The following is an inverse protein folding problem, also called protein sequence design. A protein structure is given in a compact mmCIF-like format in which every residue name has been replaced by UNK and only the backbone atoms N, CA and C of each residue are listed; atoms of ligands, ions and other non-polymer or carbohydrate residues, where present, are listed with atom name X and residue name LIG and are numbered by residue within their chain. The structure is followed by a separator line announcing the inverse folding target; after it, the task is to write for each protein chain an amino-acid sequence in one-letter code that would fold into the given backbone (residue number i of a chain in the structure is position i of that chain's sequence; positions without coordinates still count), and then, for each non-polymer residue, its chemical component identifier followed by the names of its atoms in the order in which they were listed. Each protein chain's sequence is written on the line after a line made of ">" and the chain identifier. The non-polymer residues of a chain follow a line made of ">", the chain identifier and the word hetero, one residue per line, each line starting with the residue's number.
data_IF_249394039257
#
_entry.id   IF_249394039257
#
_cell.length_a   1.000
_cell.length_b   1.000
_cell.length_c   1.000
_cell.angle_alpha   90.00
_cell.angle_beta   90.00
_cell.angle_gamma   90.00
#
_symmetry.space_group_name_H-M   'P 1'
#
loop_
_entity.id
_entity.type
_entity.pdbx_description
1 polymer ?
#
# COMPACT_ATOMS: atom_id res chain seq x y z
N UNK A 1 14.86 48.88 -11.43
CA UNK A 1 14.15 48.24 -10.49
C UNK A 1 13.62 46.93 -10.82
N UNK A 2 14.03 45.54 -10.32
CA UNK A 2 13.53 44.50 -10.22
C UNK A 2 12.21 44.53 -8.93
N UNK A 3 11.10 44.08 -9.92
CA UNK A 3 10.06 43.84 -8.38
C UNK A 3 10.12 42.16 -8.47
N UNK A 4 9.77 42.22 -7.08
CA UNK A 4 10.34 41.02 -6.38
C UNK A 4 9.00 40.34 -6.48
N UNK A 5 8.98 39.18 -7.39
CA UNK A 5 8.04 38.57 -7.07
C UNK A 5 7.33 37.78 -6.47
N UNK A 6 6.56 38.47 -5.22
CA UNK A 6 6.01 37.67 -4.16
C UNK A 6 5.25 36.76 -4.39
N UNK A 7 6.14 34.90 -4.49
CA UNK A 7 5.28 34.08 -5.07
C UNK A 7 4.89 33.11 -4.06
N UNK A 8 4.37 34.17 -2.99
CA UNK A 8 3.63 33.30 -1.82
C UNK A 8 2.05 33.07 -2.04
N UNK A 9 2.20 31.84 -3.29
CA UNK A 9 1.21 30.77 -2.90
C UNK A 9 1.13 30.82 -1.56
N UNK A 10 0.11 30.67 -0.90
CA UNK A 10 -0.71 29.82 0.19
C UNK A 10 -0.81 28.56 -0.12
N UNK A 11 0.42 27.81 0.44
CA UNK A 11 -0.29 26.10 0.12
C UNK A 11 -0.86 25.83 0.80
N UNK A 12 -2.38 26.00 0.91
CA UNK A 12 -2.97 25.41 1.65
C UNK A 12 -3.02 24.11 2.18
N UNK A 13 -2.58 23.46 2.95
CA UNK A 13 -2.35 22.41 3.80
C UNK A 13 -3.59 21.05 3.00
N UNK A 14 -3.36 20.10 1.60
CA UNK A 14 -4.91 19.30 1.62
C UNK A 14 -4.63 18.58 2.93
N UNK A 15 -5.63 18.85 3.57
CA UNK A 15 -5.94 18.04 5.01
C UNK A 15 -7.11 17.00 4.11
N UNK A 16 -6.93 15.69 4.41
CA UNK A 16 -7.73 14.78 3.70
C UNK A 16 -8.92 14.30 4.45
N UNK A 17 -9.83 13.99 4.07
CA UNK A 17 -11.16 13.30 5.25
C UNK A 17 -10.63 12.05 6.46
N UNK A 18 -11.15 12.44 7.43
CA UNK A 18 -11.24 11.45 8.15
C UNK A 18 -11.41 10.09 7.57
N UNK A 19 -12.16 9.72 7.25
CA UNK A 19 -12.33 8.63 6.50
C UNK A 19 -11.19 8.14 5.43
N UNK A 20 -10.98 9.36 4.30
CA UNK A 20 -9.36 8.49 3.92
C UNK A 20 -8.34 8.36 4.68
N UNK A 21 -7.91 9.46 6.03
CA UNK A 21 -6.90 9.17 6.82
C UNK A 21 -7.24 7.52 7.82
N UNK A 22 -8.55 7.41 7.92
CA UNK A 22 -8.61 6.24 8.78
C UNK A 22 -8.61 4.96 7.73
N UNK A 23 -9.13 4.92 6.52
CA UNK A 23 -8.45 4.20 5.46
C UNK A 23 -6.59 3.47 5.32
N UNK A 24 -6.59 4.97 4.85
CA UNK A 24 -4.88 5.19 4.56
C UNK A 24 -4.24 4.36 5.81
N UNK A 25 -4.64 4.34 6.86
CA UNK A 25 -4.03 3.77 8.45
C UNK A 25 -4.31 2.12 8.37
N UNK A 26 -5.39 1.54 7.75
CA UNK A 26 -5.52 0.24 7.61
C UNK A 26 -4.66 -0.14 6.72
N UNK A 27 -5.10 0.39 5.39
CA UNK A 27 -4.47 0.01 4.14
C UNK A 27 -3.09 -0.07 4.22
N UNK A 28 -2.12 0.83 4.45
CA UNK A 28 -0.78 0.88 4.18
C UNK A 28 -0.04 -0.36 5.15
N UNK A 29 -0.42 -0.57 5.99
CA UNK A 29 0.18 -1.80 7.13
C UNK A 29 0.16 -3.16 6.16
N UNK A 30 -1.07 -3.35 5.51
CA UNK A 30 -1.26 -4.51 4.69
C UNK A 30 -0.56 -4.24 3.42
N UNK A 31 -0.86 -3.18 2.84
CA UNK A 31 0.59 -2.98 2.12
C UNK A 31 1.79 -3.52 2.70
N UNK A 32 2.50 -3.08 3.24
CA UNK A 32 3.96 -3.38 3.88
C UNK A 32 3.76 -4.73 4.11
N UNK A 33 3.20 -5.06 4.78
CA UNK A 33 3.49 -6.68 4.93
C UNK A 33 3.04 -7.55 4.14
N UNK A 34 2.20 -7.19 3.61
CA UNK A 34 1.62 -9.09 2.95
C UNK A 34 2.16 -8.92 1.20
N UNK A 35 1.64 -7.20 0.40
CA UNK A 35 1.93 -6.80 -1.08
C UNK A 35 1.14 -6.86 -1.45
N UNK A 36 0.62 -6.34 -2.64
CA UNK A 36 -1.17 -6.32 -3.36
C UNK A 36 -1.37 -7.46 -4.30
N UNK A 37 -0.63 -8.76 -4.51
CA UNK A 37 -0.79 -9.66 -4.91
C UNK A 37 -0.98 -10.56 -4.21
N UNK A 38 -0.59 -10.79 -2.84
CA UNK A 38 -1.11 -11.70 -1.63
C UNK A 38 -2.44 -11.27 -1.20
N UNK A 39 -2.60 -10.11 -1.31
CA UNK A 39 -4.18 -9.32 -0.54
C UNK A 39 -5.01 -9.55 -2.04
N UNK A 40 -4.94 -9.54 -3.24
CA UNK A 40 -5.93 -10.13 -3.98
C UNK A 40 -6.32 -11.26 -3.88
N UNK A 41 -5.32 -12.28 -4.12
CA UNK A 41 -5.41 -13.70 -3.67
C UNK A 41 -6.18 -13.84 -2.37
N UNK A 42 -5.81 -13.34 -1.46
CA UNK A 42 -6.82 -13.82 0.16
C UNK A 42 -8.28 -12.80 -0.24
N UNK A 43 -8.36 -11.59 -1.03
CA UNK A 43 -9.82 -11.18 -0.75
C UNK A 43 -10.58 -12.19 -1.99
N UNK A 44 -10.10 -12.32 -3.16
CA UNK A 44 -11.05 -13.52 -3.25
C UNK A 44 -10.95 -14.74 -3.25
N UNK A 45 -10.96 -15.49 -2.59
CA UNK A 45 -10.60 -16.66 -1.55
C UNK A 45 -12.16 -15.99 -0.44
N UNK A 46 -11.72 -14.72 -0.08
CA UNK A 46 -13.11 -14.27 0.77
C UNK A 46 -14.83 -14.40 0.08
N UNK A 47 -14.34 -13.49 -1.08
CA UNK A 47 -15.39 -13.65 -1.79
C UNK A 47 -16.18 -14.81 -2.58
N UNK A 48 -15.14 -16.23 -2.70
CA UNK A 48 -15.16 -17.45 -2.99
C UNK A 48 -16.25 -18.21 -2.46
N UNK A 49 -16.00 -17.63 -0.80
CA UNK A 49 -16.52 -18.28 -0.19
C UNK A 49 -15.92 -19.62 0.21
N UNK A 50 -14.67 -19.84 1.42
CA UNK A 50 -14.22 -21.17 1.60
C UNK A 50 -13.94 -22.32 0.68
N UNK A 51 -13.51 -22.10 -0.66
CA UNK A 51 -13.02 -23.31 -1.17
C UNK A 51 -11.91 -23.72 -0.80
N UNK A 52 -11.71 -24.92 -0.18
CA UNK A 52 -10.29 -25.79 -0.16
C UNK A 52 -10.23 -26.14 -1.77
N UNK A 53 -9.26 -25.02 -1.59
CA UNK A 53 -8.60 -25.33 -3.20
C UNK A 53 -6.79 -25.29 -2.33
N UNK A 54 -6.92 -26.62 -1.82
CA UNK A 54 -5.05 -26.91 -1.37
C UNK A 54 -4.15 -26.85 -2.79
N UNK A 55 -3.11 -25.57 -2.35
CA UNK A 55 -2.41 -25.07 -3.49
C UNK A 55 -1.23 -25.03 -2.81
N UNK A 56 -0.60 -26.59 -3.69
CA UNK A 56 1.11 -26.62 -3.41
C UNK A 56 2.17 -25.51 -3.67
N UNK A 57 2.14 -24.44 -2.38
CA UNK A 57 2.90 -23.41 -2.55
C UNK A 57 3.89 -23.77 -1.41
N UNK A 58 5.01 -23.18 -1.57
CA UNK A 58 5.92 -22.63 -0.27
C UNK A 58 5.16 -22.39 0.93
N UNK A 59 5.71 -23.10 1.96
CA UNK A 59 5.01 -23.12 3.11
C UNK A 59 4.77 -21.99 3.61
N UNK A 60 5.89 -20.88 3.40
CA UNK A 60 5.92 -19.42 3.44
C UNK A 60 4.74 -18.78 2.87
N UNK A 61 5.03 -18.99 1.45
CA UNK A 61 3.93 -18.27 0.63
C UNK A 61 2.27 -18.69 1.77
N UNK A 62 2.50 -19.76 2.23
CA UNK A 62 0.73 -20.35 2.40
C UNK A 62 0.35 -19.15 3.76
N UNK A 63 1.68 -19.39 4.47
CA UNK A 63 1.78 -18.66 6.09
C UNK A 63 0.93 -17.10 5.73
N UNK A 64 2.01 -16.61 4.80
CA UNK A 64 1.75 -15.20 4.52
C UNK A 64 0.48 -14.97 4.00
N UNK A 65 -0.42 -15.67 3.12
CA UNK A 65 -1.55 -15.46 2.32
C UNK A 65 -2.93 -16.10 3.92
N UNK A 66 -2.74 -16.88 4.75
CA UNK A 66 -3.75 -17.57 5.75
C UNK A 66 -3.43 -15.80 6.30
N UNK A 67 -2.39 -15.57 7.11
CA UNK A 67 -2.56 -14.08 7.80
C UNK A 67 -3.19 -12.56 6.52
N UNK A 68 -3.06 -12.58 5.64
CA UNK A 68 -3.43 -11.95 5.37
C UNK A 68 -5.00 -11.89 4.99
N UNK A 69 -5.52 -13.16 5.04
CA UNK A 69 -7.05 -13.60 5.17
C UNK A 69 -7.45 -13.04 6.55
N UNK A 70 -6.52 -13.89 7.45
CA UNK A 70 -7.13 -13.35 9.19
C UNK A 70 -7.01 -11.43 9.01
N UNK A 71 -6.47 -10.98 8.59
CA UNK A 71 -6.04 -9.71 8.51
C UNK A 71 -7.53 -8.93 7.49
N UNK A 72 -7.60 -9.37 6.76
CA UNK A 72 -8.67 -8.70 6.05
C UNK A 72 -10.39 -9.38 6.22
N UNK A 73 -10.46 -10.34 7.20
CA UNK A 73 -11.42 -11.02 7.86
C UNK A 73 -11.82 -9.68 9.17
N UNK A 74 -10.93 -9.12 9.72
CA UNK A 74 -11.15 -8.25 10.81
C UNK A 74 -11.64 -7.11 10.27
N UNK A 75 -11.65 -6.37 9.03
CA UNK A 75 -12.13 -5.45 8.32
C UNK A 75 -13.43 -5.56 8.52
N UNK A 76 -14.62 -5.18 8.47
CA UNK A 76 -15.84 -5.14 8.31
C UNK A 76 -15.67 -5.40 7.01
N UNK A 77 -16.81 -6.23 6.85
CA UNK A 77 -17.41 -7.08 5.53
C UNK A 77 -17.29 -5.34 4.12
N UNK A 78 -17.89 -4.66 4.87
CA UNK A 78 -18.53 -3.53 4.43
C UNK A 78 -17.84 -1.95 3.16
N UNK A 79 -16.50 -2.30 4.16
CA UNK A 79 -15.43 -1.84 4.03
C UNK A 79 -13.98 -2.49 3.28
N UNK A 80 -14.27 -3.51 3.29
CA UNK A 80 -12.99 -4.90 2.74
C UNK A 80 -12.69 -4.20 1.23
N UNK A 81 -13.90 -3.67 0.22
CA UNK A 81 -13.36 -3.44 -0.96
C UNK A 81 -12.72 -1.88 -1.00
N UNK A 82 -13.33 -1.40 -0.41
CA UNK A 82 -12.66 0.64 0.09
C UNK A 82 -11.38 0.24 0.56
N UNK A 83 -10.75 -0.60 1.38
CA UNK A 83 -9.47 -0.48 1.70
C UNK A 83 -8.83 -1.50 0.47
N UNK A 84 -9.12 -2.24 0.28
CA UNK A 84 -8.22 -2.70 -0.95
C UNK A 84 -7.91 -1.98 -2.07
N UNK A 85 -9.29 -1.08 -2.40
CA UNK A 85 -9.20 0.25 -3.68
C UNK A 85 -7.71 0.94 -3.14
N UNK A 86 -7.72 1.31 -1.59
CA UNK A 86 -6.99 2.26 -1.11
C UNK A 86 -5.30 1.56 -1.50
N UNK A 87 -5.11 0.17 -0.75
CA UNK A 87 -3.99 -0.71 -1.42
C UNK A 87 -3.37 -0.59 -2.80
N UNK A 88 -4.64 -0.66 -3.22
CA UNK A 88 -3.92 -0.28 -5.27
C UNK A 88 -3.95 1.00 -5.07
N UNK A 89 -4.67 1.57 -4.71
CA UNK A 89 -3.76 3.18 -5.49
C UNK A 89 -2.99 3.73 -4.53
N UNK A 90 -2.20 3.06 -3.35
CA UNK A 90 -1.18 3.55 -2.64
C UNK A 90 0.00 2.90 -3.45
N UNK A 91 -0.23 1.51 -4.12
CA UNK A 91 1.23 0.76 -4.56
C UNK A 91 1.30 1.34 -5.92
N UNK A 92 0.37 1.71 -6.74
CA UNK A 92 0.60 2.58 -7.72
C UNK A 92 1.10 3.56 -7.87
N UNK A 93 0.85 4.62 -6.26
CA UNK A 93 1.87 5.81 -6.67
C UNK A 93 3.58 5.63 -6.07
N UNK A 94 3.17 4.76 -5.33
CA UNK A 94 4.86 4.32 -4.85
C UNK A 94 5.64 3.67 -6.34
N UNK A 95 4.85 2.66 -7.13
CA UNK A 95 5.82 2.17 -8.58
C UNK A 95 5.71 3.57 -9.14
N UNK A 96 4.75 4.61 -8.96
CA UNK A 96 4.99 5.46 -9.99
C UNK A 96 6.15 6.47 -9.58
N UNK A 97 6.31 6.55 -8.25
CA UNK A 97 7.07 7.31 -7.61
C UNK A 97 8.88 6.94 -7.89
N UNK A 98 8.70 5.60 -7.67
CA UNK A 98 10.15 4.81 -7.81
C UNK A 98 10.12 5.03 -9.33
N UNK A 99 9.70 4.86 -10.26
CA UNK A 99 9.93 5.17 -11.76
C UNK A 99 10.41 6.43 -11.99
N UNK A 100 9.34 7.29 -11.45
CA UNK A 100 10.21 8.85 -11.27
C UNK A 100 11.27 9.00 -10.81
N UNK A 101 11.82 8.83 -9.64
CA UNK A 101 13.07 8.88 -8.55
C UNK A 101 13.94 7.77 -9.10
N UNK A 102 14.01 6.89 -10.07
CA UNK A 102 14.86 5.83 -10.67
C UNK A 102 16.09 6.33 -10.65
N UNK A 103 16.34 7.26 -11.13
CA UNK A 103 17.74 7.89 -11.03
C UNK A 103 18.23 8.53 -9.62
N UNK A 104 17.53 8.79 -9.04
CA UNK A 104 18.34 8.98 -7.38
C UNK A 104 19.09 7.65 -7.14
N UNK A 105 17.95 6.83 -7.02
CA UNK A 105 18.35 5.45 -6.54
C UNK A 105 19.13 4.39 -7.06
N UNK A 106 19.71 4.80 -7.84
CA UNK A 106 20.68 3.95 -8.69
C UNK A 106 20.52 2.40 -8.22
N UNK A 107 19.48 2.08 -8.51
CA UNK A 107 19.07 0.64 -8.32
C UNK A 107 19.78 -0.49 -9.65
N UNK A 108 21.12 -0.99 -8.73
CA UNK A 108 21.44 -1.50 -9.25
C UNK A 108 21.40 -3.13 -8.75
N UNK A 109 20.16 -3.41 -9.88
CA UNK A 109 19.37 -4.69 -10.43
C UNK A 109 18.77 -5.17 -8.90
N UNK A 110 18.60 -4.87 -7.85
CA UNK A 110 18.40 -5.28 -6.31
C UNK A 110 16.96 -4.54 -6.20
N UNK A 111 15.90 -5.42 -5.83
CA UNK A 111 15.00 -4.67 -5.35
C UNK A 111 14.83 -4.53 -3.44
N UNK A 112 15.08 -3.07 -3.99
CA UNK A 112 14.85 -2.53 -2.84
C UNK A 112 13.30 -2.50 -2.15
N UNK A 113 12.76 -2.96 -1.23
CA UNK A 113 11.63 -2.92 -0.44
C UNK A 113 11.52 -1.84 0.23
N UNK A 114 10.32 -0.81 0.35
CA UNK A 114 10.23 0.57 0.91
C UNK A 114 8.77 0.50 1.68
N UNK A 115 9.10 0.00 2.69
CA UNK A 115 8.19 0.39 4.39
C UNK A 115 7.70 2.09 4.00
N UNK A 116 6.43 2.31 4.07
CA UNK A 116 6.28 3.55 3.97
C UNK A 116 5.36 4.00 5.42
N UNK A 117 5.41 5.20 5.83
CA UNK A 117 4.70 5.54 7.04
C UNK A 117 3.20 6.25 6.32
N UNK A 118 1.88 6.17 7.20
CA UNK A 118 0.87 6.73 7.28
C UNK A 118 0.73 8.03 6.71
N UNK A 119 1.67 8.79 7.06
CA UNK A 119 2.16 10.55 6.34
C UNK A 119 2.51 10.76 5.20
N UNK A 120 3.28 8.95 5.05
CA UNK A 120 3.15 9.15 3.03
C UNK A 120 4.85 9.12 3.15
N UNK A 121 5.70 9.15 4.06
CA UNK A 121 7.28 9.60 4.24
C UNK A 121 7.69 7.89 4.30
N UNK A 122 8.83 7.26 4.30
CA UNK A 122 9.73 6.62 3.79
C UNK A 122 9.73 5.65 5.22
N UNK A 123 9.38 5.33 5.65
CA UNK A 123 9.88 4.64 7.08
C UNK A 123 11.36 4.11 7.17
N UNK A 124 11.26 2.43 6.47
CA UNK A 124 12.92 2.12 6.28
C UNK A 124 12.64 1.73 4.68
N UNK A 125 14.04 1.43 4.58
CA UNK A 125 14.20 0.54 2.83
C UNK A 125 14.89 -0.25 3.62
N UNK A 126 14.44 -1.71 3.08
CA UNK A 126 14.94 -2.91 3.04
C UNK A 126 15.43 -3.35 1.86
N UNK A 127 16.87 -3.82 2.05
CA UNK A 127 17.81 -3.89 0.28
C UNK A 127 18.17 -5.73 0.44
#
# INVERSE_FOLDING_TARGET
>A
MAALIDDSRIVTPHLPSLSHLSTVSVALPLLNEFGIGTLDRAFSKILLGNSTASNEGSEDHEINYNRAMEKLLLIPPRLRKSVLEAVHGMHWEIEAWRCHHSNIFKFKDRECFFHWRSEGTIDTIKM
#
